data_IF_149197904241
#
_entry.id   IF_149197904241
#
_cell.length_a   1.000
_cell.length_b   1.000
_cell.length_c   1.000
_cell.angle_alpha   90.00
_cell.angle_beta   90.00
_cell.angle_gamma   90.00
#
_symmetry.space_group_name_H-M   'P 1'
#
loop_
_entity.id
_entity.type
_entity.pdbx_description
1 polymer ?
#
# COMPACT_ATOMS: atom_id res chain seq x y z
N UNK A 1 24.02 -11.63 16.58
CA UNK A 1 23.30 -10.85 14.97
C UNK A 1 21.94 -10.36 14.77
N UNK A 2 22.00 -9.86 13.91
CA UNK A 2 20.61 -9.31 13.93
C UNK A 2 19.42 -10.07 13.40
N UNK A 3 18.43 -10.14 13.97
CA UNK A 3 17.24 -11.06 12.91
C UNK A 3 17.45 -10.91 11.62
N UNK A 4 16.95 -11.68 10.98
CA UNK A 4 16.11 -11.83 10.06
C UNK A 4 14.83 -11.79 9.13
N UNK A 5 14.73 -10.88 8.20
CA UNK A 5 13.21 -10.68 8.62
C UNK A 5 12.98 -10.54 6.69
N UNK A 6 12.16 -11.19 6.34
CA UNK A 6 11.31 -11.36 5.03
C UNK A 6 9.77 -10.91 5.05
N UNK A 7 8.96 -9.55 4.21
CA UNK A 7 8.36 -9.98 4.41
C UNK A 7 7.86 -10.42 2.74
N UNK A 8 6.26 -11.30 3.20
CA UNK A 8 5.40 -11.50 1.71
C UNK A 8 3.96 -11.15 2.34
N UNK A 9 3.72 -10.36 1.05
CA UNK A 9 2.36 -9.17 0.98
C UNK A 9 1.46 -9.54 -0.57
N UNK A 10 0.93 -9.42 -0.36
CA UNK A 10 -0.17 -9.57 -1.43
C UNK A 10 -1.60 -9.76 -1.79
N UNK A 11 -2.74 -9.71 -1.93
CA UNK A 11 -4.14 -9.50 -1.89
C UNK A 11 -4.50 -11.12 -0.81
N UNK A 12 -6.03 -10.59 -1.02
CA UNK A 12 -6.46 -11.95 -0.92
C UNK A 12 -6.53 -13.42 -2.00
N UNK A 13 -6.00 -14.82 -1.39
CA UNK A 13 -5.80 -15.60 -2.94
C UNK A 13 -4.85 -15.01 -3.27
N UNK A 14 -3.86 -14.61 -2.98
CA UNK A 14 -2.36 -14.39 -4.25
C UNK A 14 -1.77 -15.63 -3.95
N UNK A 15 -1.82 -16.54 -3.23
CA UNK A 15 -0.83 -17.73 -3.15
C UNK A 15 0.05 -17.04 -1.69
N UNK A 16 0.07 -16.29 -1.35
CA UNK A 16 1.23 -15.91 0.32
C UNK A 16 1.54 -16.70 0.73
N UNK A 17 0.34 -17.62 1.72
CA UNK A 17 0.57 -18.09 3.12
C UNK A 17 1.37 -19.27 2.29
N UNK A 18 0.79 -19.73 0.91
CA UNK A 18 1.75 -21.13 0.09
C UNK A 18 3.11 -20.87 0.18
N UNK A 19 3.15 -19.71 -0.41
CA UNK A 19 4.92 -19.23 -0.41
C UNK A 19 5.31 -19.07 1.05
N UNK A 20 5.02 -18.20 2.18
CA UNK A 20 5.58 -17.91 3.03
C UNK A 20 6.11 -19.60 3.82
N UNK A 21 4.64 -20.10 3.45
CA UNK A 21 5.56 -21.68 4.26
C UNK A 21 6.33 -22.80 3.87
N UNK A 22 6.32 -22.12 2.22
CA UNK A 22 7.74 -23.43 1.45
C UNK A 22 9.13 -22.49 1.52
N UNK A 23 9.04 -21.10 2.04
CA UNK A 23 9.94 -20.53 2.32
C UNK A 23 10.63 -20.65 3.88
N UNK A 24 9.62 -21.15 4.67
CA UNK A 24 10.03 -21.43 6.12
C UNK A 24 10.32 -23.20 6.27
N UNK A 25 9.79 -24.15 5.29
CA UNK A 25 10.58 -25.50 5.33
C UNK A 25 11.46 -25.20 4.61
N UNK A 26 11.92 -24.39 3.53
CA UNK A 26 13.43 -24.33 3.01
C UNK A 26 14.39 -23.91 3.94
N UNK A 27 14.50 -22.60 4.82
CA UNK A 27 14.96 -22.59 5.84
C UNK A 27 15.26 -23.26 7.05
N UNK A 28 14.53 -24.30 7.27
CA UNK A 28 14.32 -25.64 8.35
C UNK A 28 13.44 -26.15 8.18
N UNK A 29 13.92 -27.65 9.02
CA UNK A 29 12.99 -28.52 9.08
C UNK A 29 12.25 -28.73 10.87
N UNK A 30 12.13 -27.22 10.90
CA UNK A 30 11.18 -27.17 12.27
C UNK A 30 11.06 -25.67 12.36
N UNK A 31 10.07 -24.93 11.16
CA UNK A 31 9.57 -23.95 11.72
C UNK A 31 8.38 -23.85 12.70
N UNK A 32 8.44 -22.61 13.34
CA UNK A 32 7.59 -22.06 14.16
C UNK A 32 6.38 -21.11 13.24
N UNK A 33 5.43 -21.42 13.56
CA UNK A 33 3.97 -20.92 13.25
C UNK A 33 3.45 -20.10 13.87
N UNK A 34 3.66 -18.54 13.96
CA UNK A 34 2.93 -17.76 15.08
C UNK A 34 1.61 -17.02 14.70
N UNK A 35 0.74 -17.78 14.83
CA UNK A 35 -0.81 -17.36 14.73
C UNK A 35 -1.16 -16.20 15.94
N UNK A 36 -1.29 -14.81 14.70
CA UNK A 36 -1.61 -13.79 15.35
C UNK A 36 -3.51 -13.54 15.68
N UNK A 37 -4.09 -14.70 14.87
CA UNK A 37 -5.38 -14.33 14.72
C UNK A 37 -5.52 -14.72 15.89
N UNK A 38 -7.04 -13.05 17.21
CA UNK A 38 -7.57 -14.28 18.00
C UNK A 38 -8.73 -15.32 17.97
N UNK A 39 -8.04 -16.72 18.01
CA UNK A 39 -9.00 -17.67 17.72
C UNK A 39 -10.56 -17.26 18.48
N UNK A 40 -10.37 -16.76 19.61
CA UNK A 40 -11.58 -16.65 20.53
C UNK A 40 -12.60 -15.89 19.77
N UNK A 41 -11.58 -14.07 19.00
CA UNK A 41 -12.60 -13.39 18.84
C UNK A 41 -13.60 -13.12 17.67
N UNK A 42 -13.20 -14.32 16.96
CA UNK A 42 -13.43 -15.09 15.48
C UNK A 42 -14.31 -16.47 15.47
N UNK A 43 -14.99 -16.68 16.27
CA UNK A 43 -15.42 -17.84 16.84
C UNK A 43 -16.87 -17.88 16.13
N UNK A 44 -17.28 -17.05 15.93
CA UNK A 44 -19.01 -17.25 14.73
C UNK A 44 -18.65 -17.80 13.17
N UNK A 45 -17.40 -17.20 12.87
CA UNK A 45 -16.79 -17.48 11.27
C UNK A 45 -16.72 -19.24 11.23
N UNK A 46 -17.89 -19.81 10.92
CA UNK A 46 -17.25 -20.93 10.47
C UNK A 46 -16.16 -21.24 9.12
N UNK A 47 -16.49 -20.73 8.55
CA UNK A 47 -15.80 -20.54 7.20
C UNK A 47 -14.11 -19.84 7.40
N UNK A 48 -13.65 -18.89 8.44
CA UNK A 48 -12.22 -19.20 9.20
C UNK A 48 -12.14 -20.22 10.16
N UNK A 49 -12.69 -20.99 10.64
CA UNK A 49 -12.44 -21.77 11.56
C UNK A 49 -12.32 -23.30 10.85
N UNK A 50 -12.75 -23.42 9.70
CA UNK A 50 -12.42 -24.37 8.17
C UNK A 50 -11.21 -24.59 8.16
N UNK A 51 -10.99 -23.13 8.13
CA UNK A 51 -10.11 -23.00 6.95
C UNK A 51 -8.91 -23.20 7.96
N UNK A 52 -8.17 -22.74 9.36
CA UNK A 52 -7.84 -22.83 10.57
C UNK A 52 -7.23 -24.30 10.45
N UNK A 53 -8.51 -25.33 10.81
CA UNK A 53 -8.25 -26.49 10.88
C UNK A 53 -7.50 -26.97 9.93
N UNK A 54 -7.76 -26.62 8.66
CA UNK A 54 -7.41 -27.37 7.23
C UNK A 54 -6.11 -26.97 7.20
N UNK A 55 -5.61 -25.68 7.68
CA UNK A 55 -4.40 -25.39 7.85
C UNK A 55 -3.08 -26.15 9.13
N UNK A 56 -4.04 -26.03 9.30
CA UNK A 56 -3.15 -27.18 10.86
C UNK A 56 -3.21 -28.42 10.43
N UNK A 57 -3.80 -29.32 9.62
CA UNK A 57 -3.88 -30.28 9.15
C UNK A 57 -2.96 -30.38 8.40
N UNK A 58 -2.61 -29.72 7.05
CA UNK A 58 -1.88 -29.73 6.01
C UNK A 58 -0.30 -29.70 6.48
N UNK A 59 -0.25 -28.52 7.60
CA UNK A 59 1.02 -28.69 8.09
C UNK A 59 1.43 -29.92 8.89
N UNK A 60 0.73 -30.77 9.38
CA UNK A 60 0.67 -31.84 10.29
C UNK A 60 0.84 -33.18 9.76
N UNK A 61 0.94 -32.87 8.17
CA UNK A 61 0.97 -34.03 6.87
C UNK A 61 1.74 -33.77 5.69
N UNK A 62 2.63 -32.78 6.16
CA UNK A 62 3.79 -32.33 5.25
C UNK A 62 4.48 -33.44 4.68
N UNK A 63 4.65 -34.10 3.27
CA UNK A 63 4.94 -34.95 2.77
C UNK A 63 6.87 -34.74 2.69
N UNK A 64 7.10 -33.89 3.44
CA UNK A 64 9.03 -33.41 3.16
C UNK A 64 9.46 -33.69 4.59
N UNK A 65 8.40 -33.88 5.63
CA UNK A 65 8.77 -34.26 6.78
C UNK A 65 9.11 -32.64 7.78
N UNK A 66 8.83 -31.63 7.12
CA UNK A 66 8.47 -30.51 8.04
C UNK A 66 7.82 -30.85 9.51
N UNK A 67 8.50 -30.43 10.61
CA UNK A 67 8.03 -30.70 12.02
C UNK A 67 7.52 -29.11 11.92
N UNK A 68 5.98 -28.73 12.17
CA UNK A 68 5.84 -27.30 12.40
C UNK A 68 5.26 -27.40 13.65
N UNK A 69 5.30 -26.26 14.78
CA UNK A 69 5.62 -26.27 15.90
C UNK A 69 4.48 -24.92 15.97
N UNK A 70 2.96 -24.86 16.76
CA UNK A 70 2.35 -23.56 16.44
C UNK A 70 2.17 -22.88 17.64
N UNK A 71 2.09 -21.59 17.92
CA UNK A 71 2.36 -20.91 19.11
C UNK A 71 0.73 -19.99 18.90
N UNK A 72 -0.41 -19.77 19.30
CA UNK A 72 -1.29 -18.16 19.45
C UNK A 72 -0.74 -17.48 20.25
N UNK A 73 -0.33 -16.28 19.89
CA UNK A 73 -0.16 -14.99 20.74
C UNK A 73 -0.51 -13.64 19.64
N UNK A 74 -1.68 -13.39 19.79
CA UNK A 74 -2.58 -12.08 19.02
C UNK A 74 -1.63 -10.38 19.45
N UNK A 75 -1.08 -10.52 20.41
CA UNK A 75 -0.82 -9.38 20.51
C UNK A 75 0.79 -9.01 20.81
N UNK A 76 1.00 -9.80 21.76
CA UNK A 76 2.43 -9.29 22.22
C UNK A 76 3.67 -10.54 21.96
N UNK A 77 3.65 -11.04 20.73
CA UNK A 77 4.79 -12.18 20.56
C UNK A 77 5.88 -11.79 20.67
N UNK A 78 6.31 -10.57 20.98
CA UNK A 78 7.90 -10.75 22.20
C UNK A 78 7.88 -11.57 23.17
N UNK A 79 7.02 -11.74 24.01
CA UNK A 79 6.88 -12.19 24.70
C UNK A 79 7.55 -14.41 24.56
N UNK A 80 7.52 -14.30 23.85
CA UNK A 80 8.27 -15.48 23.44
C UNK A 80 9.07 -15.57 22.35
N UNK A 81 9.89 -14.48 22.16
CA UNK A 81 11.23 -14.17 21.68
C UNK A 81 12.61 -15.26 22.38
N UNK A 82 12.58 -15.80 22.86
CA UNK A 82 13.50 -16.36 23.60
C UNK A 82 13.42 -17.87 22.98
N UNK A 83 11.73 -18.49 22.98
CA UNK A 83 11.62 -19.35 22.26
C UNK A 83 11.81 -19.89 20.25
N UNK A 84 11.76 -18.60 20.40
CA UNK A 84 12.20 -18.07 18.76
C UNK A 84 13.97 -18.47 18.30
N UNK A 85 14.17 -18.10 19.20
CA UNK A 85 15.93 -18.27 19.16
C UNK A 85 16.42 -19.51 18.41
N UNK A 86 17.13 -18.69 17.63
CA UNK A 86 17.63 -19.74 16.12
C UNK A 86 16.91 -20.41 15.45
N UNK A 87 15.07 -20.33 15.81
CA UNK A 87 14.39 -20.82 14.73
C UNK A 87 13.87 -19.86 13.47
N UNK A 88 13.22 -20.39 12.56
CA UNK A 88 12.57 -19.71 11.63
C UNK A 88 11.07 -19.67 12.22
N UNK A 89 10.40 -18.96 11.90
CA UNK A 89 9.32 -18.21 12.23
C UNK A 89 8.07 -17.42 11.22
N UNK A 90 7.30 -18.05 10.90
CA UNK A 90 6.14 -17.67 10.34
C UNK A 90 5.37 -16.70 11.00
N UNK A 91 4.77 -15.49 10.84
CA UNK A 91 3.87 -14.64 11.46
C UNK A 91 2.84 -14.50 10.74
N UNK A 92 1.70 -14.79 10.54
CA UNK A 92 0.59 -15.07 10.03
C UNK A 92 -0.62 -14.60 10.50
N UNK A 93 -0.71 -13.06 10.58
CA UNK A 93 -0.28 -12.06 9.57
C UNK A 93 -0.40 -10.68 10.28
N UNK A 94 0.39 -9.58 9.71
CA UNK A 94 0.29 -8.56 10.03
C UNK A 94 -0.77 -7.59 10.12
N UNK A 95 -1.75 -8.06 9.09
CA UNK A 95 -3.02 -7.70 9.30
C UNK A 95 -4.11 -7.58 10.28
N UNK A 96 -3.90 -9.17 10.83
CA UNK A 96 -4.99 -9.36 11.84
C UNK A 96 -4.52 -9.06 12.98
N UNK A 97 -2.81 -8.94 13.26
CA UNK A 97 -2.09 -8.05 14.32
C UNK A 97 -2.84 -7.06 14.74
N UNK A 98 -2.89 -6.02 13.14
CA UNK A 98 -2.81 -4.90 13.67
C UNK A 98 -4.79 -4.83 14.16
N UNK A 99 -5.49 -5.52 13.41
CA UNK A 99 -6.94 -5.53 13.63
C UNK A 99 -7.43 -5.82 15.42
N UNK A 100 -6.28 -6.38 15.99
CA UNK A 100 -6.25 -7.11 17.23
C UNK A 100 -5.62 -6.00 18.09
N UNK A 101 -4.69 -5.08 17.81
CA UNK A 101 -4.15 -3.56 18.86
C UNK A 101 -5.66 -2.85 18.11
N UNK A 102 -6.30 -2.61 17.46
CA UNK A 102 -7.20 -1.65 16.93
C UNK A 102 -8.59 -2.25 18.23
N UNK A 103 -8.57 -3.66 18.51
CA UNK A 103 -9.49 -4.03 18.92
C UNK A 103 -9.20 -3.75 20.56
N UNK A 104 -8.07 -3.90 20.91
CA UNK A 104 -7.62 -3.62 22.18
C UNK A 104 -7.72 -2.25 23.01
N UNK A 105 -7.25 -1.41 21.32
CA UNK A 105 -7.62 0.58 21.88
C UNK A 105 -8.64 0.93 21.56
N UNK A 106 -9.44 -0.07 21.33
CA UNK A 106 -11.16 0.26 21.08
C UNK A 106 -11.91 0.67 20.15
N UNK A 107 -10.93 0.94 19.40
CA UNK A 107 -11.35 1.91 17.82
C UNK A 107 -12.79 1.41 16.97
N UNK A 108 -12.86 -0.22 17.47
CA UNK A 108 -14.71 -0.78 16.74
C UNK A 108 -15.74 -0.18 17.78
N UNK A 109 -15.18 -0.68 18.95
CA UNK A 109 -16.53 -0.06 20.05
C UNK A 109 -17.03 1.61 20.20
N UNK A 110 -15.99 2.58 19.90
CA UNK A 110 -16.11 4.06 19.57
C UNK A 110 -17.37 4.21 18.55
N UNK A 111 -17.05 3.54 17.46
CA UNK A 111 -18.43 3.46 16.21
C UNK A 111 -19.17 3.29 16.35
N UNK A 112 -18.96 1.72 17.13
CA UNK A 112 -20.62 0.89 17.27
C UNK A 112 -22.01 1.35 17.99
N UNK A 113 -21.52 2.51 19.04
CA UNK A 113 -22.10 3.36 19.77
C UNK A 113 -22.93 4.25 19.07
N UNK A 114 -22.84 4.47 17.75
CA UNK A 114 -23.69 5.25 17.13
C UNK A 114 -24.32 4.93 16.31
N UNK A 115 -24.45 3.63 15.79
CA UNK A 115 -24.39 3.14 14.80
C UNK A 115 -26.22 2.81 15.31
N UNK A 116 -26.66 2.71 16.37
CA UNK A 116 -28.30 2.62 16.70
C UNK A 116 -28.92 3.69 16.51
N UNK A 117 -28.66 4.88 16.23
CA UNK A 117 -29.15 6.15 16.20
C UNK A 117 -28.59 6.86 15.21
N UNK A 118 -29.57 7.04 13.89
CA UNK A 118 -29.00 7.56 12.33
C UNK A 118 -27.88 7.64 11.76
N UNK A 119 -28.17 7.26 10.82
CA UNK A 119 -26.65 7.19 9.46
C UNK A 119 -25.89 8.47 9.25
N UNK A 120 -26.42 9.95 9.90
CA UNK A 120 -25.83 11.02 9.58
C UNK A 120 -25.22 11.89 9.89
N UNK A 121 -24.86 11.50 11.41
CA UNK A 121 -23.60 12.11 12.21
C UNK A 121 -22.70 11.78 13.26
N UNK A 122 -22.29 10.65 12.84
CA UNK A 122 -20.79 10.34 14.53
C UNK A 122 -20.29 12.09 14.47
N UNK A 123 -20.32 11.98 15.82
CA UNK A 123 -20.51 13.59 16.32
C UNK A 123 -18.31 13.29 16.09
N UNK A 124 -17.74 14.54 15.98
CA UNK A 124 -16.77 14.89 15.52
C UNK A 124 -15.48 14.41 16.56
N UNK A 125 -15.79 14.64 17.83
CA UNK A 125 -15.41 13.94 18.72
C UNK A 125 -15.03 12.54 18.50
N UNK A 126 -15.79 11.62 18.48
CA UNK A 126 -16.04 10.02 18.26
C UNK A 126 -15.20 9.48 17.60
N UNK A 127 -15.17 10.62 16.00
CA UNK A 127 -14.18 10.32 14.72
C UNK A 127 -12.65 10.94 15.36
N UNK A 128 -12.71 11.76 16.15
CA UNK A 128 -11.10 11.56 16.68
C UNK A 128 -10.64 11.04 17.62
N UNK A 129 -11.41 10.32 18.21
CA UNK A 129 -11.28 9.18 19.49
C UNK A 129 -10.69 8.18 18.80
N UNK A 130 -11.71 7.87 17.73
CA UNK A 130 -11.42 6.39 17.26
C UNK A 130 -9.98 6.59 16.44
N UNK A 131 -9.83 7.71 15.61
CA UNK A 131 -8.96 7.81 14.89
C UNK A 131 -7.80 7.78 15.61
N UNK A 132 -7.62 8.49 16.97
CA UNK A 132 -5.98 8.37 18.23
C UNK A 132 -6.19 6.86 18.36
N UNK A 133 -7.20 6.02 18.51
CA UNK A 133 -7.05 4.69 18.79
C UNK A 133 -6.52 3.60 17.92
N UNK A 134 -6.54 4.03 16.85
CA UNK A 134 -5.87 3.57 15.45
C UNK A 134 -4.66 3.87 15.34
N UNK A 135 -4.28 5.60 15.87
CA UNK A 135 -2.91 5.53 15.65
C UNK A 135 -2.03 5.06 17.06
N UNK A 136 -2.80 4.89 18.25
CA UNK A 136 -1.90 3.84 19.67
C UNK A 136 -1.85 2.16 18.86
N UNK A 137 -2.65 1.99 18.19
CA UNK A 137 -3.05 0.44 17.66
C UNK A 137 -1.51 0.26 16.68
N UNK A 138 -1.35 1.37 16.04
CA UNK A 138 -0.29 0.93 15.22
C UNK A 138 0.71 1.59 15.77
N UNK A 139 1.18 2.17 16.82
CA UNK A 139 1.83 2.18 17.72
C UNK A 139 2.74 1.65 18.46
N UNK A 140 1.60 0.34 19.33
CA UNK A 140 1.82 -0.57 19.88
C UNK A 140 2.53 -1.48 18.83
N UNK A 141 2.03 -2.34 17.65
CA UNK A 141 2.13 -2.96 17.14
C UNK A 141 4.02 -2.96 16.52
N UNK A 142 4.15 -1.56 15.95
CA UNK A 142 5.33 -1.26 15.67
C UNK A 142 6.60 -1.34 16.80
N UNK A 143 6.29 -1.11 18.04
CA UNK A 143 7.02 -1.15 18.77
C UNK A 143 7.31 -2.72 19.70
N UNK A 144 6.28 -3.46 19.52
CA UNK A 144 6.47 -5.04 19.67
C UNK A 144 6.79 -5.69 18.93
N UNK A 145 6.75 -5.10 17.55
CA UNK A 145 7.87 -5.75 16.06
C UNK A 145 9.37 -5.73 16.87
N UNK A 146 9.29 -4.37 17.04
CA UNK A 146 10.71 -3.90 17.38
C UNK A 146 11.74 -4.66 18.44
N UNK A 147 10.45 -4.74 19.71
CA UNK A 147 10.83 -5.90 20.24
C UNK A 147 10.93 -7.10 19.83
N UNK A 148 10.35 -7.86 19.41
CA UNK A 148 10.31 -9.10 18.59
C UNK A 148 11.92 -9.58 17.90
N UNK A 149 11.87 -8.75 17.21
CA UNK A 149 13.26 -9.03 16.21
C UNK A 149 14.61 -8.69 16.64
N UNK A 150 14.87 -7.84 17.85
CA UNK A 150 15.71 -6.75 18.34
C UNK A 150 16.77 -8.53 19.44
N UNK A 151 16.05 -8.79 20.18
CA UNK A 151 16.80 -10.06 21.27
C UNK A 151 17.63 -10.82 20.58
N UNK A 152 17.07 -11.93 19.63
CA UNK A 152 17.55 -12.99 19.20
C UNK A 152 18.16 -13.17 17.87
N UNK A 153 19.15 -14.10 17.88
CA UNK A 153 18.91 -14.64 16.09
C UNK A 153 18.00 -15.29 15.61
N UNK A 154 16.89 -14.83 14.74
CA UNK A 154 15.58 -15.42 14.07
C UNK A 154 15.42 -15.23 12.96
N UNK A 155 15.30 -16.02 12.35
CA UNK A 155 14.52 -15.96 11.07
C UNK A 155 12.82 -15.46 11.05
N UNK A 156 12.66 -14.70 10.63
CA UNK A 156 11.22 -14.12 10.98
C UNK A 156 10.65 -14.14 9.14
N UNK A 157 9.56 -14.38 8.82
CA UNK A 157 9.03 -14.48 7.51
C UNK A 157 7.35 -13.98 7.99
N UNK A 158 7.40 -12.64 7.50
CA UNK A 158 6.07 -12.55 8.08
C UNK A 158 5.22 -11.97 6.35
N UNK A 159 3.85 -12.67 6.91
CA UNK A 159 2.90 -12.19 5.92
C UNK A 159 2.19 -11.16 6.15
N UNK A 160 1.44 -10.51 5.13
CA UNK A 160 0.64 -9.23 5.36
C UNK A 160 -0.27 -9.28 3.95
N UNK A 161 -1.41 -8.76 3.97
CA UNK A 161 -2.11 -8.29 3.19
C UNK A 161 -1.86 -6.82 2.43
N UNK A 162 -1.85 -7.05 1.36
CA UNK A 162 -2.25 -5.54 0.52
C UNK A 162 -3.99 -5.73 0.18
N UNK A 163 -3.97 -4.13 1.17
CA UNK A 163 -5.75 -3.65 1.29
C UNK A 163 -5.58 -2.43 0.55
N UNK A 164 -4.88 -1.35 0.04
CA UNK A 164 -4.93 -0.09 -0.34
C UNK A 164 -5.35 0.53 -1.70
N UNK A 165 -5.11 -0.80 -2.28
CA UNK A 165 -5.37 -0.95 -4.51
C UNK A 165 -6.85 -1.13 -4.71
N UNK A 166 -8.02 -1.17 -3.68
CA UNK A 166 -9.12 -1.17 -4.06
C UNK A 166 -9.87 0.22 -3.71
N UNK A 167 -11.34 0.13 -3.98
CA UNK A 167 -11.57 1.82 -3.86
C UNK A 167 -11.83 1.88 -2.26
N UNK A 168 -12.24 3.13 -2.21
CA UNK A 168 -12.02 3.66 -0.51
C UNK A 168 -13.03 2.94 0.11
N UNK A 169 -12.84 2.62 1.11
CA UNK A 169 -13.86 1.85 2.25
C UNK A 169 -15.31 2.79 2.78
N UNK A 170 -16.37 2.60 2.80
CA UNK A 170 -17.85 2.84 3.14
C UNK A 170 -17.59 3.78 4.20
N UNK A 171 -16.41 3.42 5.30
CA UNK A 171 -16.81 3.49 7.22
C UNK A 171 -15.51 4.48 7.25
N UNK A 172 -15.39 5.23 7.73
CA UNK A 172 -14.51 6.06 8.63
C UNK A 172 -13.17 5.22 8.77
N UNK A 173 -13.84 4.21 10.07
CA UNK A 173 -12.94 3.07 10.33
C UNK A 173 -12.39 2.21 9.67
N UNK A 174 -12.59 1.82 8.54
CA UNK A 174 -12.60 0.99 7.43
C UNK A 174 -11.01 1.67 7.08
N UNK A 175 -11.25 3.18 6.26
CA UNK A 175 -10.49 3.73 5.49
C UNK A 175 -9.18 3.89 6.59
N UNK A 176 -9.77 4.54 7.94
CA UNK A 176 -8.04 4.38 9.00
C UNK A 176 -7.53 3.15 9.20
N UNK A 177 -8.01 2.00 8.94
CA UNK A 177 -7.94 1.00 8.79
C UNK A 177 -6.99 0.69 7.70
N UNK A 178 -7.19 0.80 6.68
CA UNK A 178 -6.99 0.64 5.44
C UNK A 178 -5.42 1.57 5.48
N UNK A 179 -5.51 2.54 6.00
CA UNK A 179 -4.14 3.43 6.42
C UNK A 179 -2.99 3.50 6.81
N UNK A 180 -4.09 2.87 8.00
CA UNK A 180 -2.84 2.26 9.32
C UNK A 180 -2.33 0.89 8.43
N UNK A 181 -2.66 0.16 8.31
CA UNK A 181 -1.90 -1.56 7.29
C UNK A 181 -1.15 -0.94 6.36
N UNK A 182 -1.13 0.41 5.17
CA UNK A 182 -0.34 0.28 4.71
C UNK A 182 0.64 1.23 5.55
N UNK A 183 0.67 2.08 6.38
CA UNK A 183 2.21 2.21 7.23
C UNK A 183 2.81 0.88 7.94
N UNK A 184 1.86 0.34 8.42
CA UNK A 184 2.42 -1.11 9.08
C UNK A 184 3.21 -1.44 8.26
N UNK A 185 3.09 -1.76 6.78
CA UNK A 185 3.46 -2.67 5.64
C UNK A 185 4.71 -2.33 5.44
N UNK A 186 4.64 -0.67 5.31
CA UNK A 186 6.04 0.32 5.05
C UNK A 186 6.88 0.09 6.29
N UNK A 187 6.54 0.23 7.32
CA UNK A 187 7.34 -0.09 8.43
C UNK A 187 8.03 -1.54 8.50
N UNK A 188 7.26 -2.72 8.23
CA UNK A 188 8.27 -3.83 8.67
C UNK A 188 8.72 -4.16 7.31
N UNK A 189 8.48 -3.58 6.42
CA UNK A 189 9.14 -3.74 4.26
C UNK A 189 11.00 -2.64 4.54
N UNK A 190 10.54 -1.81 5.54
CA UNK A 190 11.93 -1.12 6.13
C UNK A 190 12.80 -2.07 6.86
N UNK A 191 12.19 -2.79 7.62
CA UNK A 191 13.26 -3.97 8.08
C UNK A 191 13.85 -5.32 7.70
N UNK A 192 12.50 -5.60 6.63
CA UNK A 192 13.04 -6.63 6.04
C UNK A 192 14.07 -6.80 5.03
N UNK A 193 15.38 -7.55 4.95
CA UNK A 193 15.93 -7.97 4.12
C UNK A 193 15.24 -8.30 2.95
N UNK A 194 14.03 -9.05 2.77
CA UNK A 194 13.68 -9.01 1.61
C UNK A 194 12.18 -8.54 1.53
N UNK A 195 11.54 -8.61 0.48
CA UNK A 195 10.14 -8.32 -0.02
C UNK A 195 10.06 -8.63 -1.02
N UNK A 196 8.65 -9.18 -0.60
CA UNK A 196 8.28 -10.53 -1.97
C UNK A 196 6.50 -9.84 -1.87
N UNK A 197 6.11 -9.36 -3.66
CA UNK A 197 5.15 -9.44 -3.43
C UNK A 197 4.47 -10.77 -4.28
N UNK A 198 3.36 -11.25 -3.70
CA UNK A 198 2.75 -12.02 -4.69
C UNK A 198 1.19 -11.74 -4.91
N UNK A 199 1.41 -12.26 -6.65
CA UNK A 199 -0.32 -12.03 -7.71
C UNK A 199 -0.18 -13.32 -8.21
N UNK A 200 -1.26 -14.30 -8.32
CA UNK A 200 -1.77 -15.28 -8.96
C UNK A 200 -0.98 -16.55 -8.53
N UNK A 201 -0.42 -16.22 -7.71
CA UNK A 201 0.57 -17.41 -7.21
C UNK A 201 1.95 -17.20 -7.20
N UNK A 202 2.33 -15.84 -7.72
CA UNK A 202 3.62 -15.88 -8.49
C UNK A 202 4.19 -14.58 -7.61
N UNK A 203 5.59 -15.34 -7.12
CA UNK A 203 6.58 -13.73 -6.45
C UNK A 203 7.20 -13.23 -7.17
N UNK A 204 6.93 -11.89 -7.02
CA UNK A 204 7.47 -10.56 -7.64
C UNK A 204 8.39 -9.95 -6.40
N UNK A 205 9.83 -10.12 -6.48
CA UNK A 205 10.68 -9.79 -5.42
C UNK A 205 10.76 -8.39 -5.55
N UNK A 206 10.37 -7.80 -4.47
CA UNK A 206 10.64 -5.94 -4.91
C UNK A 206 11.63 -5.34 -3.91
N UNK A 207 12.20 -6.32 -2.91
CA UNK A 207 13.67 -6.12 -1.82
C UNK A 207 13.96 -6.94 -1.95
N UNK A 208 15.54 -7.11 -2.21
CA UNK A 208 16.32 -8.24 -2.09
C UNK A 208 17.72 -7.68 -1.51
N UNK A 209 18.22 -7.81 0.01
CA UNK A 209 19.49 -7.56 0.77
C UNK A 209 20.05 -8.50 1.14
N UNK A 210 19.57 -9.93 1.07
CA UNK A 210 20.31 -11.13 1.16
C UNK A 210 21.12 -11.53 -0.06
N UNK A 211 22.64 -11.35 1.00
CA UNK A 211 23.75 -11.80 -0.06
C UNK A 211 24.10 -10.94 -1.30
N UNK A 212 24.42 -9.56 -0.49
CA UNK A 212 25.59 -8.49 -1.09
C UNK A 212 27.09 -8.66 -0.58
N UNK A 213 27.09 -9.91 -1.34
CA UNK A 213 28.25 -10.16 -2.22
C UNK A 213 28.08 -9.96 -3.45
N UNK A 214 27.86 -8.82 -4.58
CA UNK A 214 28.87 -8.12 -5.98
C UNK A 214 27.90 -9.08 -6.67
N UNK A 215 26.34 -9.19 -6.29
CA UNK A 215 25.99 -9.70 -7.24
C UNK A 215 25.93 -8.16 -8.45
N UNK A 216 26.50 -8.50 -9.69
CA UNK A 216 26.79 -7.63 -10.49
C UNK A 216 25.48 -6.66 -10.51
N UNK A 217 25.58 -5.39 -10.56
CA UNK A 217 24.50 -4.01 -11.28
C UNK A 217 24.08 -4.28 -12.34
N UNK A 218 24.05 -5.17 -12.74
CA UNK A 218 23.50 -5.76 -14.51
C UNK A 218 21.98 -6.32 -14.79
N UNK A 219 21.59 -6.85 -14.15
CA UNK A 219 20.33 -7.45 -13.59
C UNK A 219 19.25 -6.39 -13.38
N UNK A 220 19.85 -5.88 -12.09
CA UNK A 220 18.59 -4.63 -10.92
C UNK A 220 18.84 -3.61 -12.07
N UNK A 221 19.59 -3.08 -12.69
CA UNK A 221 20.01 -2.00 -13.74
C UNK A 221 18.96 -2.25 -15.21
N UNK A 222 19.20 -3.79 -15.70
CA UNK A 222 18.28 -4.09 -16.61
C UNK A 222 16.48 -3.86 -16.36
N UNK A 223 16.45 -4.33 -15.28
CA UNK A 223 15.11 -4.46 -15.00
C UNK A 223 14.74 -2.79 -14.50
N UNK A 224 15.05 -1.93 -14.35
CA UNK A 224 14.92 -0.80 -13.94
C UNK A 224 14.78 0.21 -15.28
N UNK A 225 16.25 -0.25 -15.77
CA UNK A 225 16.06 0.54 -17.72
C UNK A 225 15.14 -0.04 -18.41
N UNK A 226 14.15 -1.29 -17.97
CA UNK A 226 13.08 -1.79 -19.00
C UNK A 226 12.26 -0.90 -18.18
N UNK A 227 11.57 -0.80 -16.42
CA UNK A 227 10.63 -0.20 -16.15
C UNK A 227 10.30 1.52 -16.72
N UNK A 228 11.87 1.98 -16.74
CA UNK A 228 12.15 3.45 -17.20
C UNK A 228 11.79 3.63 -18.80
N UNK A 229 11.74 2.73 -19.59
CA UNK A 229 12.01 2.26 -20.75
C UNK A 229 10.55 2.50 -21.40
N UNK A 230 10.37 1.93 -20.95
CA UNK A 230 8.48 1.61 -20.74
C UNK A 230 8.16 2.92 -20.43
N UNK A 231 8.28 3.33 -19.10
CA UNK A 231 7.45 4.61 -18.82
C UNK A 231 7.99 5.54 -19.77
N UNK A 232 9.18 5.73 -19.98
CA UNK A 232 9.26 6.93 -21.08
C UNK A 232 8.30 7.04 -21.98
N UNK A 233 8.62 5.30 -22.99
CA UNK A 233 7.39 5.17 -23.71
C UNK A 233 5.98 5.39 -23.78
N UNK A 234 5.54 5.14 -22.42
CA UNK A 234 4.26 5.80 -22.39
C UNK A 234 4.15 6.95 -22.03
N UNK A 235 4.74 7.39 -21.78
CA UNK A 235 4.98 9.17 -21.32
C UNK A 235 4.76 9.94 -22.77
N UNK A 236 5.60 9.21 -23.48
CA UNK A 236 6.00 10.34 -25.04
C UNK A 236 5.33 9.78 -26.07
N UNK A 237 4.29 8.48 -25.68
CA UNK A 237 3.24 8.21 -26.66
C UNK A 237 2.11 9.20 -26.96
N UNK A 238 2.04 9.36 -28.68
CA UNK A 238 0.91 10.08 -28.83
C UNK A 238 -0.21 9.63 -28.14
N UNK A 239 -1.29 10.45 -27.67
CA UNK A 239 -2.11 10.33 -26.63
C UNK A 239 -3.33 11.04 -27.54
N UNK A 240 -4.73 10.71 -28.59
CA UNK A 240 -5.55 11.84 -28.54
C UNK A 240 -6.04 12.66 -27.76
N UNK A 241 -6.22 13.84 -27.72
CA UNK A 241 -6.94 14.72 -26.67
C UNK A 241 -7.99 14.53 -26.92
N UNK A 242 -8.86 14.23 -25.84
CA UNK A 242 -10.39 14.07 -25.36
C UNK A 242 -10.86 15.89 -25.69
N UNK A 243 -11.81 15.73 -26.28
CA UNK A 243 -12.67 17.35 -26.32
C UNK A 243 -13.21 17.68 -24.97
N UNK A 244 -13.44 16.97 -24.16
CA UNK A 244 -13.52 16.85 -22.99
C UNK A 244 -12.01 18.07 -21.90
N UNK A 245 -11.54 17.94 -22.77
CA UNK A 245 -10.02 18.49 -21.70
C UNK A 245 -9.54 17.78 -21.43
N UNK A 246 -8.21 18.84 -20.54
CA UNK A 246 -6.60 17.84 -20.16
C UNK A 246 -6.18 18.43 -18.81
N UNK A 247 -5.58 17.36 -18.08
CA UNK A 247 -4.99 17.88 -16.65
C UNK A 247 -3.33 18.24 -17.05
N UNK A 248 -2.88 19.37 -16.38
CA UNK A 248 -1.60 19.38 -16.41
C UNK A 248 -1.49 19.59 -14.61
N UNK A 249 0.12 18.56 -14.31
CA UNK A 249 0.20 17.92 -12.80
C UNK A 249 1.80 18.23 -13.06
N UNK A 250 2.05 19.33 -11.80
CA UNK A 250 3.23 20.14 -11.61
C UNK A 250 3.41 19.64 -9.87
N UNK A 251 4.57 19.61 -9.61
CA UNK A 251 5.16 19.60 -8.31
C UNK A 251 5.94 20.79 -7.85
N UNK A 252 5.06 21.42 -6.73
CA UNK A 252 5.35 22.50 -6.05
C UNK A 252 6.35 21.96 -4.80
N UNK A 253 7.43 22.57 -5.23
CA UNK A 253 8.41 21.40 -4.09
C UNK A 253 9.27 22.38 -2.80
N UNK A 254 8.40 23.62 -2.65
CA UNK A 254 8.46 24.56 -1.18
C UNK A 254 7.65 23.94 -0.52
N UNK A 255 6.40 24.00 -1.04
CA UNK A 255 5.25 23.15 -0.16
C UNK A 255 5.19 21.74 0.40
N UNK A 256 5.95 20.88 -0.34
CA UNK A 256 5.49 19.73 -1.27
C UNK A 256 4.22 19.63 -1.49
N UNK A 257 3.47 20.00 -2.64
CA UNK A 257 2.56 19.80 -3.05
C UNK A 257 2.57 19.35 -4.36
N UNK A 258 1.55 18.50 -4.93
CA UNK A 258 1.30 18.02 -6.41
C UNK A 258 0.31 19.11 -6.86
N UNK A 259 0.24 19.95 -7.79
CA UNK A 259 -0.33 20.83 -8.32
C UNK A 259 -1.05 19.95 -9.54
N UNK A 260 -2.01 20.34 -9.76
CA UNK A 260 -3.15 19.76 -10.43
C UNK A 260 -3.93 20.80 -11.29
N UNK A 261 -4.04 21.20 -12.13
CA UNK A 261 -5.08 21.83 -13.04
C UNK A 261 -5.78 21.19 -14.20
N UNK A 262 -7.01 21.59 -14.68
CA UNK A 262 -7.86 21.01 -15.61
C UNK A 262 -8.23 22.08 -16.25
N UNK A 263 -8.24 21.65 -17.52
CA UNK A 263 -8.28 22.93 -18.73
C UNK A 263 -9.32 22.23 -19.75
N UNK A 264 -10.75 22.88 -19.94
CA UNK A 264 -11.01 22.48 -20.83
C UNK A 264 -11.02 23.09 -22.30
N UNK A 265 -10.87 22.43 -23.69
CA UNK A 265 -11.50 22.07 -24.53
C UNK A 265 -11.80 22.14 -26.17
N UNK A 266 -11.85 22.85 -26.84
CA UNK A 266 -12.92 21.69 -27.95
C UNK A 266 -11.99 21.40 -29.09
N UNK A 267 -12.82 20.67 -30.02
CA UNK A 267 -12.01 20.49 -31.57
C UNK A 267 -12.81 21.12 -32.33
N UNK A 268 -11.56 22.17 -33.18
CA UNK A 268 -12.23 22.81 -34.43
C UNK A 268 -12.84 21.99 -35.76
N UNK A 269 -13.43 22.15 -37.02
CA UNK A 269 -14.16 21.57 -37.69
C UNK A 269 -12.50 20.91 -38.44
N UNK A 270 -11.43 21.58 -38.68
CA UNK A 270 -10.50 20.85 -38.74
C UNK A 270 -9.61 19.85 -38.16
N UNK A 271 -10.15 19.53 -36.67
CA UNK A 271 -9.53 18.94 -35.80
C UNK A 271 -8.45 18.91 -34.79
N UNK A 272 -8.38 20.45 -34.81
CA UNK A 272 -7.40 20.86 -33.85
C UNK A 272 -7.99 21.84 -32.63
N UNK A 273 -7.01 21.54 -31.58
CA UNK A 273 -7.49 21.53 -30.43
C UNK A 273 -7.64 23.08 -30.14
N UNK A 274 -8.91 23.57 -29.97
CA UNK A 274 -8.31 24.93 -29.38
C UNK A 274 -9.04 25.01 -28.17
N UNK A 275 -8.71 26.45 -27.14
CA UNK A 275 -9.64 26.93 -25.94
C UNK A 275 -11.11 27.16 -26.20
N UNK A 276 -11.81 27.46 -25.47
CA UNK A 276 -13.57 27.56 -25.70
C UNK A 276 -14.01 29.42 -26.12
N UNK A 277 -12.47 29.53 -26.21
CA UNK A 277 -12.65 31.28 -27.63
C UNK A 277 -12.31 30.72 -29.01
N UNK A 278 -12.00 29.83 -29.58
CA UNK A 278 -11.65 29.09 -30.77
C UNK A 278 -10.33 29.43 -31.17
N UNK A 279 -9.23 30.01 -29.80
CA UNK A 279 -8.04 30.14 -30.54
C UNK A 279 -7.23 28.44 -29.97
N UNK A 280 -6.32 28.04 -31.03
CA UNK A 280 -5.70 27.09 -30.92
C UNK A 280 -4.55 27.25 -29.91
N UNK A 281 -4.52 25.90 -29.38
CA UNK A 281 -3.80 25.68 -28.18
C UNK A 281 -2.40 24.97 -29.17
N UNK A 282 -1.51 25.55 -28.86
CA UNK A 282 -0.32 24.76 -29.44
C UNK A 282 0.02 23.44 -28.12
N UNK A 283 1.09 22.64 -28.45
CA UNK A 283 1.68 21.40 -27.85
C UNK A 283 2.88 22.21 -26.83
N UNK A 284 3.49 23.11 -27.70
CA UNK A 284 4.71 24.18 -26.59
C UNK A 284 4.29 25.43 -26.82
N UNK A 285 4.72 26.30 -25.64
CA UNK A 285 4.39 27.39 -25.27
C UNK A 285 3.56 27.84 -24.28
N UNK A 286 3.96 29.41 -24.17
CA UNK A 286 3.08 30.02 -22.99
C UNK A 286 1.48 30.60 -23.31
N UNK A 287 1.00 30.11 -24.30
CA UNK A 287 -0.24 30.44 -24.97
C UNK A 287 -1.16 29.16 -24.08
N UNK A 288 -1.43 29.04 -22.58
CA UNK A 288 -2.33 28.01 -22.63
C UNK A 288 -3.00 28.90 -21.80
N UNK A 289 -4.66 28.40 -21.67
CA UNK A 289 -6.13 29.22 -20.60
C UNK A 289 -5.68 28.83 -19.67
N UNK A 290 -6.40 29.85 -19.03
CA UNK A 290 -6.49 29.43 -17.77
C UNK A 290 -7.05 28.20 -17.18
N UNK A 291 -6.52 27.94 -16.05
CA UNK A 291 -7.32 26.69 -15.68
C UNK A 291 -8.85 26.53 -15.21
N UNK A 292 -9.41 26.05 -15.42
CA UNK A 292 -10.72 26.08 -14.79
C UNK A 292 -10.75 25.76 -13.49
N UNK A 293 -10.25 24.65 -13.42
CA UNK A 293 -10.18 24.57 -11.53
C UNK A 293 -8.56 23.61 -11.55
N UNK A 294 -8.46 24.47 -10.40
CA UNK A 294 -6.90 24.01 -9.92
C UNK A 294 -6.90 23.14 -8.59
N UNK A 295 -6.20 22.14 -8.26
CA UNK A 295 -6.29 20.93 -6.67
C UNK A 295 -4.76 21.65 -6.46
N UNK A 296 -4.52 21.31 -4.99
CA UNK A 296 -3.13 21.20 -4.42
C UNK A 296 -2.99 20.36 -3.50
N UNK A 297 -2.34 18.52 -3.22
CA UNK A 297 -2.80 18.15 -2.92
C UNK A 297 -1.28 17.28 -2.62
N UNK A 298 -1.19 16.86 -1.25
CA UNK A 298 0.16 16.03 -0.65
C UNK A 298 0.36 14.67 -1.43
N UNK A 299 -0.80 14.01 -1.47
CA UNK A 299 -0.38 12.53 -1.97
C UNK A 299 -1.10 12.70 -3.65
N UNK A 300 -0.67 11.38 -4.38
CA UNK A 300 -1.27 11.00 -5.47
C UNK A 300 -2.77 10.76 -5.24
N UNK A 301 -2.78 9.66 -3.90
CA UNK A 301 -3.99 9.36 -3.81
C UNK A 301 -5.14 10.38 -3.52
N UNK A 302 -4.47 11.44 -2.78
CA UNK A 302 -5.57 12.71 -2.17
C UNK A 302 -6.23 13.37 -3.56
N UNK A 303 -4.87 13.49 -4.37
CA UNK A 303 -5.26 14.28 -5.80
C UNK A 303 -6.50 13.36 -6.68
N UNK A 304 -6.73 12.27 -6.84
CA UNK A 304 -7.17 11.66 -7.33
C UNK A 304 -8.97 11.24 -6.20
N UNK A 305 -8.72 11.69 -4.91
CA UNK A 305 -9.86 11.52 -4.68
C UNK A 305 -10.47 13.34 -4.94
N UNK A 306 -10.09 13.95 -4.96
CA UNK A 306 -10.61 15.80 -5.11
C UNK A 306 -10.75 16.09 -6.50
N UNK A 307 -10.32 14.87 -7.48
CA UNK A 307 -10.64 15.23 -8.55
C UNK A 307 -12.05 14.29 -8.93
N UNK A 308 -11.83 12.94 -8.66
CA UNK A 308 -12.80 11.97 -9.18
C UNK A 308 -14.12 11.53 -8.02
N UNK A 309 -14.29 12.17 -7.08
CA UNK A 309 -14.97 11.96 -6.10
C UNK A 309 -15.71 12.93 -5.41
N UNK A 310 -14.67 14.62 -5.38
CA UNK A 310 -15.14 15.76 -4.62
C UNK A 310 -15.49 16.73 -5.35
N UNK A 311 -15.73 16.56 -7.13
CA UNK A 311 -15.46 17.33 -8.10
C UNK A 311 -16.92 17.39 -8.50
N UNK A 312 -17.79 18.28 -8.08
CA UNK A 312 -19.35 18.11 -8.45
C UNK A 312 -19.50 18.32 -9.72
N UNK A 313 -18.87 18.85 -10.44
CA UNK A 313 -18.90 19.18 -11.93
C UNK A 313 -18.34 17.88 -13.01
N UNK A 314 -18.51 16.93 -12.30
CA UNK A 314 -17.39 15.91 -12.87
C UNK A 314 -18.28 15.30 -13.91
N UNK A 315 -19.73 14.91 -13.17
CA UNK A 315 -20.08 13.97 -14.18
C UNK A 315 -21.25 14.76 -15.60
N UNK A 316 -21.26 15.92 -15.17
CA UNK A 316 -21.67 16.62 -16.48
C UNK A 316 -20.10 16.70 -17.80
N UNK A 317 -18.94 16.74 -17.06
CA UNK A 317 -17.94 16.68 -18.15
C UNK A 317 -17.53 14.79 -18.55
N UNK A 318 -18.15 14.13 -17.97
CA UNK A 318 -17.94 12.06 -18.65
C UNK A 318 -16.51 12.48 -18.50
N UNK A 319 -15.93 12.68 -17.94
CA UNK A 319 -14.32 12.36 -17.73
C UNK A 319 -14.15 10.63 -18.37
N UNK A 320 -13.10 10.78 -19.64
CA UNK A 320 -12.91 9.41 -19.87
C UNK A 320 -11.93 8.83 -19.63
N UNK A 321 -12.06 7.14 -19.58
CA UNK A 321 -10.92 6.38 -19.01
C UNK A 321 -10.03 6.54 -19.37
N UNK A 322 -9.17 7.45 -20.22
CA UNK A 322 -8.36 8.22 -20.53
C UNK A 322 -8.00 8.71 -19.54
N UNK A 323 -8.35 10.07 -19.00
CA UNK A 323 -8.12 10.96 -17.87
C UNK A 323 -7.91 10.50 -16.70
N UNK A 324 -8.72 9.45 -16.20
CA UNK A 324 -7.85 8.81 -15.19
C UNK A 324 -6.42 7.68 -15.33
N UNK A 325 -6.67 7.03 -16.17
CA UNK A 325 -5.33 6.66 -16.44
C UNK A 325 -4.50 7.39 -16.81
N UNK A 326 -4.15 8.72 -16.80
CA UNK A 326 -3.30 9.79 -17.31
C UNK A 326 -3.02 10.19 -15.90
N UNK A 327 -4.19 10.86 -14.89
CA UNK A 327 -3.96 11.47 -13.62
C UNK A 327 -3.13 10.54 -12.83
N UNK A 328 -4.00 9.33 -12.53
CA UNK A 328 -3.52 8.30 -11.38
C UNK A 328 -1.69 8.36 -12.18
N UNK A 329 -1.63 8.29 -13.10
CA UNK A 329 -0.16 7.95 -13.50
C UNK A 329 0.46 9.48 -13.33
N UNK A 330 0.53 9.93 -13.72
CA UNK A 330 1.33 11.49 -13.76
C UNK A 330 1.09 12.18 -12.03
N UNK A 331 0.14 11.59 -11.35
CA UNK A 331 -0.06 12.27 -9.84
C UNK A 331 1.32 11.03 -8.92
N UNK A 332 1.23 9.81 -9.59
CA UNK A 332 2.37 8.70 -8.60
C UNK A 332 3.55 9.58 -9.00
N UNK A 333 3.63 9.47 -10.22
CA UNK A 333 5.26 10.18 -10.92
C UNK A 333 5.15 11.56 -9.62
N UNK A 334 4.68 12.44 -9.81
CA UNK A 334 4.87 13.87 -8.93
C UNK A 334 5.05 13.25 -7.52
N UNK A 335 4.37 12.16 -6.82
CA UNK A 335 4.24 12.09 -5.34
C UNK A 335 5.33 11.80 -5.67
N UNK A 336 6.00 10.93 -6.23
CA UNK A 336 7.80 10.05 -6.24
C UNK A 336 8.77 11.60 -6.41
N UNK A 337 8.05 12.10 -7.08
CA UNK A 337 9.43 13.16 -7.40
C UNK A 337 9.55 13.96 -5.70
N UNK A 338 8.52 14.30 -5.60
CA UNK A 338 8.31 15.20 -4.11
C UNK A 338 8.88 14.27 -2.94
N UNK A 339 8.86 12.69 -2.59
CA UNK A 339 9.50 11.70 -2.08
C UNK A 339 10.96 12.07 -2.26
N UNK A 340 11.63 11.47 -3.65
CA UNK A 340 12.73 11.52 -3.80
C UNK A 340 13.45 13.05 -3.15
N UNK A 341 12.93 14.25 -3.61
CA UNK A 341 13.67 15.60 -2.98
C UNK A 341 13.95 15.62 -1.63
N UNK A 342 12.70 15.00 -1.01
CA UNK A 342 12.77 15.16 0.59
C UNK A 342 13.90 14.08 1.14
N UNK A 343 13.91 12.94 0.51
CA UNK A 343 15.23 12.19 0.92
C UNK A 343 16.47 12.81 0.59
N UNK A 344 17.07 13.16 -0.41
CA UNK A 344 17.95 13.53 -1.02
C UNK A 344 18.37 15.02 -0.77
N UNK A 345 17.97 16.01 -0.23
CA UNK A 345 18.41 16.84 0.45
C UNK A 345 19.12 17.96 -0.39
N UNK A 346 19.60 17.64 -1.55
CA UNK A 346 20.53 18.21 -2.56
C UNK A 346 19.89 18.13 -4.11
N UNK A 347 19.80 19.36 -4.32
CA UNK A 347 19.33 19.59 -6.22
C UNK A 347 19.27 18.54 -6.85
N UNK A 348 18.88 17.31 -7.73
CA UNK A 348 19.39 16.46 -8.21
C UNK A 348 17.74 16.62 -9.44
N UNK A 349 17.88 17.50 -10.30
CA UNK A 349 17.43 17.22 -11.68
C UNK A 349 16.54 16.94 -12.16
N UNK A 350 15.32 17.11 -11.84
CA UNK A 350 13.78 17.15 -12.96
C UNK A 350 13.60 18.12 -13.25
N UNK A 351 14.31 19.01 -14.29
CA UNK A 351 13.69 19.66 -15.50
C UNK A 351 13.20 18.98 -16.13
N UNK A 352 11.73 18.96 -15.94
CA UNK A 352 10.94 19.10 -17.25
C UNK A 352 10.23 20.31 -18.34
N UNK A 353 10.53 20.44 -19.09
CA UNK A 353 10.23 21.41 -20.19
C UNK A 353 8.72 20.82 -20.78
#
# INVERSE_FOLDING_TARGET
MPATVYLVTGGCRSGKSSHAERLCEELSQNPIYLATAASAKLAGDQDFAQRIARHQEDRKNKENGCQWTTIEEPLRPSNHAKEFSEKVVLVDCLTLWLTNWMMEEGAFSIIANDDASNKNDVSSSNKEEATAAVDRAMKNLQQEFDKLIAPYNVTFVVVTNEVGSGTHADTHITRKFVDAQGWCNQFVASKAQQVIHMVCGIPHVLKNELGKKRQSASATVATLQTAQRLNRHLSTRTIPMDAKGYFLIKTDVEESLIVASFHSCILNDKGEVCDLKGNKIGCHGNNRPDPMKVWKCRTAKELTTEVFERWEDIDELKLSVGHAAYIGREAQKAENALYHHLLDGSAGIYRQD
#
